data_IF_333240364479
#
_entry.id   IF_333240364479
#
_cell.length_a   1.000
_cell.length_b   1.000
_cell.length_c   1.000
_cell.angle_alpha   90.00
_cell.angle_beta   90.00
_cell.angle_gamma   90.00
#
_symmetry.space_group_name_H-M   'P 1'
#
loop_
_entity.id
_entity.type
_entity.pdbx_description
1 polymer ?
#
# COMPACT_ATOMS: atom_id res chain seq x y z
N UNK A 1 6.00 -30.07 -8.77
CA UNK A 1 5.90 -29.29 -8.18
C UNK A 1 4.96 -29.07 -7.14
N UNK A 2 5.26 -28.74 -5.79
CA UNK A 2 4.82 -29.13 -4.53
C UNK A 2 4.32 -28.22 -4.06
N UNK A 3 2.91 -28.19 -3.70
CA UNK A 3 1.61 -27.62 -3.70
C UNK A 3 2.02 -26.92 -2.09
N UNK A 4 2.60 -26.12 -1.36
CA UNK A 4 2.52 -26.02 0.01
C UNK A 4 1.53 -25.75 0.75
N UNK A 5 0.56 -26.29 1.29
CA UNK A 5 -0.80 -25.70 2.03
C UNK A 5 -1.15 -24.83 2.61
N UNK A 6 -1.36 -23.92 1.92
CA UNK A 6 -2.34 -22.25 2.42
C UNK A 6 -1.55 -21.03 3.10
N UNK A 7 -0.33 -21.65 2.49
CA UNK A 7 1.08 -20.22 2.84
C UNK A 7 1.31 -19.75 1.80
N UNK A 8 1.92 -18.77 1.66
CA UNK A 8 2.85 -17.50 1.04
C UNK A 8 4.20 -17.36 2.11
N UNK A 9 5.15 -17.89 0.46
CA UNK A 9 6.66 -16.86 1.07
C UNK A 9 7.05 -15.36 0.80
N UNK A 10 6.74 -14.25 1.60
CA UNK A 10 7.48 -13.43 1.30
C UNK A 10 8.41 -12.80 1.78
N UNK A 11 9.23 -12.16 0.91
CA UNK A 11 10.19 -11.42 1.13
C UNK A 11 10.13 -9.87 1.49
N UNK A 12 10.46 -9.82 2.87
CA UNK A 12 10.39 -8.34 3.20
C UNK A 12 11.41 -7.77 3.57
N UNK A 13 12.01 -6.45 2.90
CA UNK A 13 13.13 -6.62 3.60
C UNK A 13 14.36 -7.39 3.66
N UNK A 14 14.92 -7.78 2.92
CA UNK A 14 15.48 -9.49 2.90
C UNK A 14 15.29 -10.52 3.79
N UNK A 15 14.43 -10.26 4.20
CA UNK A 15 13.89 -11.44 5.22
C UNK A 15 12.58 -11.81 4.60
N UNK A 16 12.76 -13.61 5.07
CA UNK A 16 11.68 -14.74 4.10
C UNK A 16 10.57 -14.83 5.47
N UNK A 17 9.38 -14.47 4.70
CA UNK A 17 8.53 -14.89 6.37
C UNK A 17 7.05 -15.64 6.12
N UNK A 18 6.63 -16.67 6.19
CA UNK A 18 5.57 -17.37 5.77
C UNK A 18 4.40 -16.85 6.16
N UNK A 19 2.97 -16.77 5.15
CA UNK A 19 1.86 -15.78 5.71
C UNK A 19 1.22 -16.77 5.05
N UNK A 20 -0.20 -16.82 6.01
CA UNK A 20 -1.49 -17.78 5.35
C UNK A 20 -2.08 -17.14 4.34
N UNK A 21 -2.84 -17.73 3.65
CA UNK A 21 -2.58 -17.18 1.91
C UNK A 21 -4.26 -16.76 1.98
N UNK A 22 -4.90 -17.25 3.23
CA UNK A 22 -6.23 -15.94 3.79
C UNK A 22 -5.89 -14.81 4.01
N UNK A 23 -5.15 -13.95 4.42
CA UNK A 23 -4.91 -13.04 4.90
C UNK A 23 -4.13 -12.52 3.81
N UNK A 24 -4.25 -12.48 2.66
CA UNK A 24 -3.59 -12.45 1.37
C UNK A 24 -4.38 -12.32 0.48
N UNK A 25 -4.86 -10.69 -0.17
CA UNK A 25 -4.82 -10.56 -1.64
C UNK A 25 -4.22 -10.66 -2.74
N UNK A 26 -4.09 -10.91 -4.01
CA UNK A 26 -3.21 -11.21 -4.66
C UNK A 26 -3.79 -10.34 -6.21
N UNK A 27 -3.46 -9.45 -6.34
CA UNK A 27 -4.41 -8.55 -7.37
C UNK A 27 -2.83 -8.99 -8.36
N UNK A 28 -3.94 -9.05 -9.55
CA UNK A 28 -2.70 -9.44 -11.28
C UNK A 28 -2.11 -8.24 -11.56
N UNK A 29 -2.82 -6.86 -11.03
CA UNK A 29 -2.12 -5.87 -11.61
C UNK A 29 -1.63 -4.85 -10.51
N UNK A 30 -0.80 -4.06 -10.64
CA UNK A 30 -0.24 -3.17 -9.72
C UNK A 30 -0.93 -1.99 -9.56
N UNK A 31 -1.98 -1.36 -8.59
CA UNK A 31 -2.47 -0.70 -8.32
C UNK A 31 -2.31 0.76 -9.22
N UNK A 32 -3.11 1.79 -9.69
CA UNK A 32 -2.75 2.77 -10.77
C UNK A 32 -3.21 3.96 -10.01
N UNK A 33 -3.61 3.83 -8.73
CA UNK A 33 -3.91 4.77 -7.71
C UNK A 33 -3.32 5.06 -6.35
N UNK A 34 -3.55 6.18 -5.83
CA UNK A 34 -2.06 6.03 -4.50
C UNK A 34 -3.44 5.02 -3.63
N UNK A 35 -2.51 4.40 -2.89
CA UNK A 35 -2.95 3.67 -1.61
C UNK A 35 -3.09 4.36 -0.35
N UNK A 36 -3.96 4.19 0.42
CA UNK A 36 -4.38 4.57 1.62
C UNK A 36 -4.24 3.59 2.55
N UNK A 37 -3.22 4.22 3.56
CA UNK A 37 -2.45 2.36 4.15
C UNK A 37 -3.09 3.19 5.67
N UNK A 38 -3.08 2.54 6.70
CA UNK A 38 -3.19 2.79 8.21
C UNK A 38 -2.23 2.58 8.52
N UNK A 39 -2.21 4.15 9.48
CA UNK A 39 -0.62 3.75 9.80
C UNK A 39 -0.35 2.89 11.38
N UNK A 40 0.70 1.84 11.39
CA UNK A 40 0.75 1.14 12.04
C UNK A 40 1.11 1.74 13.53
N UNK A 41 0.96 0.83 14.39
CA UNK A 41 0.87 1.14 16.05
C UNK A 41 2.46 1.30 15.96
N UNK A 42 3.26 0.59 16.17
CA UNK A 42 4.90 0.43 15.74
C UNK A 42 5.41 1.03 14.86
N UNK A 43 4.82 1.72 13.69
CA UNK A 43 5.42 2.82 13.14
C UNK A 43 6.45 3.70 13.43
N UNK A 44 7.92 3.34 12.74
CA UNK A 44 8.99 4.15 13.33
C UNK A 44 9.35 5.50 12.53
N UNK A 45 9.41 4.98 11.58
CA UNK A 45 9.59 6.33 10.32
C UNK A 45 8.41 6.90 9.60
N UNK A 46 7.76 7.41 10.78
CA UNK A 46 6.50 7.96 10.15
C UNK A 46 5.97 9.63 10.50
N UNK A 47 6.07 10.46 10.40
CA UNK A 47 5.98 11.87 10.60
C UNK A 47 4.65 11.97 11.37
N UNK A 48 5.02 12.34 12.61
CA UNK A 48 3.48 12.55 13.51
C UNK A 48 2.58 13.36 12.69
N UNK A 49 2.88 14.74 12.14
CA UNK A 49 2.18 15.35 11.35
C UNK A 49 1.45 14.63 10.12
N UNK A 50 1.74 13.53 9.81
CA UNK A 50 0.97 13.07 8.67
C UNK A 50 -0.50 12.24 9.01
N UNK A 51 -0.23 12.22 10.54
CA UNK A 51 -1.77 11.52 11.26
C UNK A 51 -1.89 10.26 11.08
N UNK A 52 -3.37 9.53 11.03
CA UNK A 52 -2.77 8.46 11.57
C UNK A 52 -3.08 7.81 9.94
N UNK A 53 -3.17 8.01 8.81
CA UNK A 53 -3.29 7.12 7.36
C UNK A 53 -2.20 7.95 6.44
N UNK A 54 -1.63 7.54 5.51
CA UNK A 54 -0.57 7.81 4.63
C UNK A 54 -0.97 7.29 2.92
N UNK A 55 -0.50 8.30 2.15
CA UNK A 55 -0.49 7.14 0.63
C UNK A 55 0.86 7.02 0.57
N UNK A 56 0.60 6.34 -0.51
CA UNK A 56 1.43 5.45 -1.55
C UNK A 56 1.27 5.49 -2.47
N UNK A 57 2.59 6.15 -3.37
CA UNK A 57 2.35 6.56 -5.02
C UNK A 57 2.25 5.05 -5.99
N UNK A 58 1.12 4.78 -6.51
CA UNK A 58 0.98 3.77 -7.71
C UNK A 58 2.44 3.48 -8.22
N UNK A 59 2.99 4.69 -8.61
CA UNK A 59 4.26 4.75 -10.02
C UNK A 59 5.59 4.65 -9.28
N UNK A 60 5.75 4.91 -8.16
CA UNK A 60 7.04 5.26 -7.27
C UNK A 60 7.50 4.82 -5.98
N UNK A 61 6.05 4.12 -5.46
CA UNK A 61 6.52 4.10 -3.95
C UNK A 61 6.75 4.75 -3.38
N UNK A 62 6.79 6.34 -3.19
CA UNK A 62 6.98 7.45 -2.41
C UNK A 62 5.47 7.42 -1.36
N UNK A 63 5.31 7.44 -0.60
CA UNK A 63 5.13 7.91 1.07
C UNK A 63 5.13 9.52 0.84
N UNK A 64 3.64 9.55 1.39
CA UNK A 64 3.04 10.91 1.13
C UNK A 64 1.91 10.95 2.29
N UNK A 65 1.43 12.37 2.79
CA UNK A 65 0.79 12.84 4.32
C UNK A 65 -0.58 12.45 2.92
N UNK A 66 -1.81 12.54 4.02
CA UNK A 66 -3.20 12.33 3.19
C UNK A 66 -3.46 13.47 3.88
N UNK A 67 -3.89 14.72 3.48
CA UNK A 67 -4.76 15.84 3.90
C UNK A 67 -6.05 16.08 3.94
N UNK A 68 -6.33 16.29 3.15
CA UNK A 68 -7.82 16.78 2.95
C UNK A 68 -8.35 15.64 2.43
N UNK A 69 -9.69 15.42 2.81
CA UNK A 69 -10.09 13.89 1.30
C UNK A 69 -11.04 14.82 0.06
N UNK A 70 -9.91 13.97 -0.74
CA UNK A 70 -9.59 14.77 -2.01
C UNK A 70 -9.39 13.77 -2.79
N UNK A 71 -10.02 13.97 -4.73
CA UNK A 71 -10.39 12.68 -4.95
C UNK A 71 -9.11 12.08 -5.88
N UNK A 72 -7.92 13.51 -5.78
CA UNK A 72 -6.80 12.95 -7.03
C UNK A 72 -5.34 13.99 -5.95
N UNK A 73 -4.52 13.45 -6.16
CA UNK A 73 -2.85 14.56 -5.65
C UNK A 73 -2.18 14.13 -6.28
N UNK A 74 -0.82 14.72 -6.62
CA UNK A 74 0.33 15.04 -7.56
C UNK A 74 1.14 14.36 -6.17
N UNK A 75 2.15 13.36 -7.42
CA UNK A 75 3.09 13.08 -6.20
C UNK A 75 4.71 14.13 -6.49
N UNK A 76 5.34 14.07 -5.34
CA UNK A 76 6.26 14.94 -5.30
C UNK A 76 7.63 14.46 -5.69
N UNK A 77 7.03 13.31 -5.73
CA UNK A 77 8.90 12.44 -6.06
C UNK A 77 9.06 12.30 -7.94
N UNK A 78 7.65 11.73 -8.32
CA UNK A 78 8.10 11.27 -9.70
C UNK A 78 6.86 12.24 -10.59
N UNK A 79 6.46 13.16 -10.06
CA UNK A 79 5.45 14.47 -10.64
C UNK A 79 4.25 13.99 -11.02
N UNK A 80 3.98 12.22 -11.12
CA UNK A 80 2.60 12.50 -11.87
C UNK A 80 1.11 12.69 -10.66
N UNK A 81 0.51 12.64 -11.27
CA UNK A 81 -1.28 12.70 -10.37
C UNK A 81 -1.99 11.98 -10.69
N UNK A 82 -2.44 11.58 -9.55
CA UNK A 82 -3.31 10.17 -9.43
C UNK A 82 -4.32 9.83 -8.73
N UNK A 83 -5.62 9.39 -8.93
CA UNK A 83 -6.70 9.05 -7.76
C UNK A 83 -6.28 8.61 -6.68
N UNK A 84 -7.09 8.53 -5.76
CA UNK A 84 -7.04 8.13 -4.11
C UNK A 84 -8.11 6.94 -3.88
N UNK A 85 -7.07 6.11 -3.80
CA UNK A 85 -8.50 4.78 -3.55
C UNK A 85 -8.84 5.20 -1.89
N UNK A 86 -9.92 5.92 -1.99
CA UNK A 86 -10.65 5.98 -0.41
C UNK A 86 -11.48 4.37 -0.10
N UNK A 87 -11.79 4.00 -1.32
CA UNK A 87 -12.34 2.94 -0.88
C UNK A 87 -11.69 1.29 -1.03
N UNK A 88 -11.63 0.47 -0.63
CA UNK A 88 -11.06 -0.63 -0.70
C UNK A 88 -11.48 -1.65 -2.04
N UNK A 89 -12.81 -1.25 -2.51
CA UNK A 89 -13.30 -1.81 -3.56
C UNK A 89 -12.55 -1.53 -4.81
N UNK A 90 -11.32 -0.50 -4.26
CA UNK A 90 -10.34 -0.23 -5.87
C UNK A 90 -9.54 -1.65 -6.47
N UNK A 91 -9.23 -2.19 -4.98
CA UNK A 91 -7.97 -3.45 -5.11
C UNK A 91 -8.99 -4.70 -5.61
N UNK A 92 -10.84 -4.72 -5.93
CA UNK A 92 -11.29 -5.51 -5.68
C UNK A 92 -11.90 -5.90 -7.44
N UNK A 93 -12.14 -5.07 -8.09
CA UNK A 93 -11.87 -4.95 -9.51
C UNK A 93 -10.97 -5.52 -10.68
#
# INVERSE_FOLDING_TARGET
MQVTHGVALLDVNHRSMTVPLELLQVVPARPQVWSVVPRPLDAVDMPLSWGNIYAVCPNCCARAPLGQRVPSMPCTRCGGEFEIAWSLDHYLA
#
